data_IF_037876093936
#
_entry.id   IF_037876093936
#
_cell.length_a   1.000
_cell.length_b   1.000
_cell.length_c   1.000
_cell.angle_alpha   90.00
_cell.angle_beta   90.00
_cell.angle_gamma   90.00
#
_symmetry.space_group_name_H-M   'P 1'
#
loop_
_entity.id
_entity.type
_entity.pdbx_description
1 polymer ?
#
# COMPACT_ATOMS: atom_id res chain seq x y z
N UNK A 1 9.73 -1.39 -7.44
CA UNK A 1 8.16 -1.01 -7.36
C UNK A 1 7.99 -0.47 -8.97
N UNK A 2 8.35 1.01 -9.17
CA UNK A 2 8.33 1.36 -10.93
C UNK A 2 9.23 0.66 -11.48
N UNK A 3 10.28 -0.25 -11.69
CA UNK A 3 10.75 -0.95 -12.29
C UNK A 3 10.07 -2.05 -12.41
N UNK A 4 8.96 -2.76 -11.76
CA UNK A 4 8.38 -3.95 -12.41
C UNK A 4 7.37 -3.73 -12.61
N UNK A 5 6.39 -2.83 -12.09
CA UNK A 5 5.00 -2.35 -12.50
C UNK A 5 5.28 -1.66 -13.79
N UNK A 6 6.81 -0.67 -14.24
CA UNK A 6 6.52 0.06 -15.02
C UNK A 6 7.63 -0.72 -16.20
N UNK A 7 8.62 -1.45 -15.68
CA UNK A 7 9.50 -2.36 -16.22
C UNK A 7 9.24 -3.60 -16.95
N UNK A 8 8.74 -4.09 -18.00
CA UNK A 8 8.72 -4.72 -18.64
C UNK A 8 8.83 -6.33 -18.03
N UNK A 9 8.61 -6.33 -16.33
CA UNK A 9 8.89 -7.20 -15.93
C UNK A 9 9.99 -8.20 -16.02
N UNK A 10 11.12 -7.37 -15.68
CA UNK A 10 12.17 -8.09 -16.33
C UNK A 10 13.24 -8.79 -14.65
N UNK A 11 12.17 -7.78 -13.54
CA UNK A 11 12.90 -8.39 -12.48
C UNK A 11 11.44 -9.28 -11.62
N UNK A 12 11.74 -10.23 -10.60
CA UNK A 12 10.88 -11.12 -10.30
C UNK A 12 10.26 -10.13 -8.95
N UNK A 13 8.47 -9.98 -8.85
CA UNK A 13 7.95 -9.13 -7.78
C UNK A 13 8.18 -9.88 -6.30
N UNK A 14 8.91 -9.16 -5.48
CA UNK A 14 9.17 -9.41 -4.32
C UNK A 14 8.04 -9.48 -3.77
N UNK A 15 7.05 -10.28 -2.65
CA UNK A 15 6.50 -10.29 -2.03
C UNK A 15 7.02 -9.92 0.03
N UNK A 16 6.52 -8.91 0.78
CA UNK A 16 6.51 -8.58 1.88
C UNK A 16 5.33 -8.94 2.87
N UNK A 17 5.28 -9.27 3.71
CA UNK A 17 4.50 -9.48 5.47
C UNK A 17 4.46 -7.87 5.34
N UNK A 18 3.34 -7.19 5.93
CA UNK A 18 2.44 -6.29 6.25
C UNK A 18 2.13 -6.19 7.54
N UNK A 19 1.94 -5.45 8.67
CA UNK A 19 1.70 -5.11 9.87
C UNK A 19 0.59 -4.09 9.67
N UNK A 20 -0.32 -4.34 10.35
CA UNK A 20 -1.61 -2.65 10.19
C UNK A 20 -2.09 -2.83 11.85
N UNK A 21 -1.72 -1.72 12.44
CA UNK A 21 -2.32 -1.71 13.58
C UNK A 21 -3.53 -0.28 13.58
N UNK A 22 -4.28 -1.13 14.23
CA UNK A 22 -5.03 -0.09 14.67
C UNK A 22 -4.69 0.47 15.95
N UNK A 23 -4.70 1.72 16.45
CA UNK A 23 -4.53 2.46 17.66
C UNK A 23 -5.32 3.07 18.08
N UNK A 24 -5.72 3.65 19.49
CA UNK A 24 -6.41 4.20 20.01
C UNK A 24 -5.76 5.79 20.05
N UNK A 25 -5.99 7.02 20.93
CA UNK A 25 -5.02 7.98 21.08
C UNK A 25 -4.55 8.12 21.87
N UNK A 26 -3.83 7.53 23.08
CA UNK A 26 -2.91 6.77 23.66
C UNK A 26 -1.57 5.88 23.07
N UNK A 27 -1.76 6.27 21.40
CA UNK A 27 -0.52 5.08 20.49
C UNK A 27 -1.06 3.30 21.21
N UNK A 28 -2.06 2.97 22.18
CA UNK A 28 -2.14 1.61 22.37
C UNK A 28 -3.04 1.45 21.45
N UNK A 29 -1.96 -0.11 20.82
CA UNK A 29 -2.34 -0.91 19.55
C UNK A 29 -3.98 -1.86 20.31
N UNK A 30 -4.99 -1.24 19.46
CA UNK A 30 -6.07 -2.00 19.78
C UNK A 30 -6.38 -3.41 19.08
N UNK A 31 -5.74 -3.38 17.58
CA UNK A 31 -6.16 -4.60 17.15
C UNK A 31 -4.86 -4.62 16.31
N UNK A 32 -4.18 -6.00 15.75
CA UNK A 32 -3.56 -6.13 14.66
C UNK A 32 -3.69 -7.02 13.46
N UNK A 33 -3.48 -6.50 12.21
CA UNK A 33 -3.51 -7.43 10.96
C UNK A 33 -2.53 -7.51 9.91
N UNK A 34 -2.04 -8.67 10.01
CA UNK A 34 -0.89 -9.95 9.75
C UNK A 34 -1.27 -10.06 7.88
N UNK A 35 -0.93 -9.18 7.50
CA UNK A 35 -0.44 -9.78 5.66
C UNK A 35 0.36 -10.12 4.98
N UNK A 36 0.43 -11.77 4.74
CA UNK A 36 1.38 -11.77 4.56
C UNK A 36 1.75 -12.05 2.77
N UNK A 37 3.12 -12.14 2.63
CA UNK A 37 3.17 -11.62 0.81
C UNK A 37 2.15 -11.26 0.26
N UNK A 38 2.09 -9.98 0.58
CA UNK A 38 1.69 -8.52 0.05
C UNK A 38 2.50 -8.64 -1.02
N UNK A 39 1.90 -7.76 -2.67
CA UNK A 39 2.63 -7.38 -3.61
C UNK A 39 2.05 -6.87 -4.21
N UNK A 40 2.46 -5.43 -5.33
CA UNK A 40 2.30 -4.49 -5.57
C UNK A 40 1.67 -4.90 -7.04
N UNK A 41 0.18 -4.51 -7.35
CA UNK A 41 -1.05 -4.60 -8.76
C UNK A 41 -0.88 -3.36 -8.97
N UNK A 42 -1.15 -2.11 -8.60
CA UNK A 42 -1.15 -0.90 -9.13
C UNK A 42 -0.47 -0.14 -8.83
N UNK A 43 0.06 0.97 -9.52
CA UNK A 43 0.66 2.17 -8.98
C UNK A 43 -0.31 3.77 -9.71
N UNK A 44 -0.58 4.13 -9.49
CA UNK A 44 -1.03 5.86 -9.86
C UNK A 44 -0.62 7.20 -9.06
N UNK A 45 -0.47 8.19 -9.98
CA UNK A 45 -0.35 9.45 -9.20
C UNK A 45 -1.85 10.23 -9.17
N UNK A 46 -2.47 10.80 -8.24
CA UNK A 46 -3.00 11.68 -8.05
C UNK A 46 -3.31 12.76 -9.38
N UNK A 47 -3.90 13.23 -10.15
CA UNK A 47 -3.93 13.69 -11.42
C UNK A 47 -3.41 15.41 -10.93
N UNK A 48 -2.80 16.01 -11.83
CA UNK A 48 -2.55 17.15 -11.86
C UNK A 48 -3.89 18.08 -12.68
N UNK A 49 -4.23 18.60 -11.74
CA UNK A 49 -5.27 19.90 -11.89
C UNK A 49 -5.32 21.16 -12.26
N UNK A 50 -5.32 21.67 -13.47
CA UNK A 50 -4.36 23.12 -13.05
C UNK A 50 -5.62 24.48 -12.05
N UNK A 51 -4.45 25.13 -11.80
CA UNK A 51 -5.06 26.38 -11.00
C UNK A 51 -6.14 26.42 -10.00
N UNK A 52 -7.44 25.53 -10.11
CA UNK A 52 -8.13 26.32 -9.00
C UNK A 52 -8.49 25.14 -8.06
N UNK A 53 -7.81 24.06 -7.86
CA UNK A 53 -8.08 22.75 -7.02
C UNK A 53 -6.48 22.65 -6.73
N UNK A 54 -6.51 23.08 -4.91
CA UNK A 54 -5.51 22.75 -4.48
C UNK A 54 -5.56 21.54 -3.08
N UNK A 55 -5.22 20.64 -4.50
CA UNK A 55 -5.26 18.64 -3.99
C UNK A 55 -3.97 18.53 -3.97
N UNK A 56 -4.03 17.69 -2.93
CA UNK A 56 -2.71 17.29 -2.31
C UNK A 56 -2.09 16.17 -3.56
N UNK A 57 -0.55 15.86 -3.97
CA UNK A 57 -1.15 14.90 -4.38
C UNK A 57 -0.86 14.06 -3.74
N UNK A 58 -1.26 12.92 -4.15
CA UNK A 58 -0.89 11.70 -3.96
C UNK A 58 -0.97 10.42 -4.83
N UNK A 59 0.11 9.32 -4.34
CA UNK A 59 0.66 8.47 -4.77
C UNK A 59 -0.59 6.90 -3.99
N UNK A 60 -1.02 6.41 -5.36
CA UNK A 60 -2.07 5.57 -4.75
C UNK A 60 -1.13 3.97 -5.34
N UNK A 61 -1.25 3.34 -3.99
CA UNK A 61 -0.79 1.74 -3.94
C UNK A 61 -1.59 1.02 -4.16
N UNK A 62 -1.86 0.27 -4.31
CA UNK A 62 -3.24 -1.27 -4.92
C UNK A 62 -2.17 -2.30 -4.44
N UNK A 63 -2.62 -3.25 -3.51
CA UNK A 63 -2.04 -4.24 -3.20
C UNK A 63 -2.66 -5.62 -3.32
N UNK A 64 -1.83 -6.80 -3.75
CA UNK A 64 -2.83 -8.23 -3.60
C UNK A 64 -1.76 -8.94 -2.44
N UNK A 65 -2.31 -9.38 -2.07
CA UNK A 65 -1.98 -10.47 -0.77
C UNK A 65 -2.59 -12.10 -0.75
N UNK A 66 -1.57 -12.80 -0.27
CA UNK A 66 -2.20 -14.86 -0.12
C UNK A 66 -3.00 -14.53 1.09
N UNK A 67 -3.05 -14.53 1.91
CA UNK A 67 -3.70 -14.42 3.26
C UNK A 67 -3.56 -13.12 4.46
N UNK A 68 -4.51 -12.36 4.98
CA UNK A 68 -4.88 -12.24 6.24
C UNK A 68 -5.47 -12.39 7.00
N UNK A 69 -4.21 -11.79 8.76
CA UNK A 69 -4.65 -12.84 9.56
C UNK A 69 -5.09 -11.93 10.99
N UNK A 70 -6.45 -11.50 11.45
CA UNK A 70 -6.84 -10.45 12.64
C UNK A 70 -5.79 -11.31 13.84
N UNK A 71 -5.31 -10.18 14.73
CA UNK A 71 -5.17 -10.60 15.89
C UNK A 71 -5.78 -9.39 17.06
N UNK A 72 -6.47 -10.35 17.76
CA UNK A 72 -7.17 -9.31 18.64
C UNK A 72 -6.02 -9.26 20.05
#
# INVERSE_FOLDING_TARGET
MRQILEGNLENAIQTRDLKLSLMNADEAVLAIWTISEAWPVKWGLSEFKDGENNELAVETLELTYTHINKNA
#
